data_IF_387397997487
#
_entry.id   IF_387397997487
#
_cell.length_a   1.000
_cell.length_b   1.000
_cell.length_c   1.000
_cell.angle_alpha   90.00
_cell.angle_beta   90.00
_cell.angle_gamma   90.00
#
_symmetry.space_group_name_H-M   'P 1'
#
loop_
_entity.id
_entity.type
_entity.pdbx_description
1 polymer ?
#
# COMPACT_ATOMS: atom_id res chain seq x y z
N UNK A 1 23.13 34.52 16.20
CA UNK A 1 22.92 34.46 14.73
C UNK A 1 22.20 33.06 14.49
N UNK A 2 21.25 32.18 15.13
CA UNK A 2 21.10 31.17 14.59
C UNK A 2 19.39 30.86 13.96
N UNK A 3 19.25 31.74 13.43
CA UNK A 3 17.56 31.80 12.53
C UNK A 3 18.24 30.52 11.60
N UNK A 4 17.58 29.80 11.49
CA UNK A 4 17.66 28.08 10.71
C UNK A 4 16.23 27.88 10.69
N UNK A 5 15.48 29.32 10.05
CA UNK A 5 14.39 29.05 9.37
C UNK A 5 14.00 27.99 8.79
N UNK A 6 13.05 26.98 9.60
CA UNK A 6 12.60 25.99 8.63
C UNK A 6 12.00 26.58 7.43
N UNK A 7 12.67 26.33 6.24
CA UNK A 7 11.69 26.51 5.13
C UNK A 7 10.27 26.11 5.02
N UNK A 8 9.40 26.81 5.67
CA UNK A 8 7.78 26.76 5.70
C UNK A 8 7.36 26.88 4.31
N UNK A 9 7.26 25.19 3.98
CA UNK A 9 6.71 24.79 2.41
C UNK A 9 5.25 25.75 2.46
N UNK A 10 5.40 26.86 2.19
CA UNK A 10 4.13 28.13 2.06
C UNK A 10 3.21 27.69 0.73
N UNK A 11 4.04 27.03 -0.29
CA UNK A 11 3.51 26.57 -1.71
C UNK A 11 2.78 25.26 -1.29
N UNK A 12 3.23 23.86 -0.46
CA UNK A 12 2.46 23.04 -0.36
C UNK A 12 0.97 23.09 0.58
N UNK A 13 1.46 24.36 1.80
CA UNK A 13 -0.07 24.93 2.62
C UNK A 13 -0.79 24.97 1.96
N UNK A 14 -0.50 26.03 0.89
CA UNK A 14 -1.64 26.41 -0.02
C UNK A 14 -2.28 25.28 -1.37
N UNK A 15 -1.48 24.35 -1.48
CA UNK A 15 -1.69 23.35 -2.46
C UNK A 15 -2.95 22.24 -1.15
N UNK A 16 -2.50 22.23 0.05
CA UNK A 16 -3.03 21.29 0.67
C UNK A 16 -4.72 21.63 1.10
N UNK A 17 -4.71 23.26 1.09
CA UNK A 17 -6.34 24.12 1.10
C UNK A 17 -6.71 23.61 0.16
N UNK A 18 -6.05 23.37 -1.24
CA UNK A 18 -6.98 23.79 -2.76
C UNK A 18 -7.04 25.64 -2.14
N UNK A 19 -6.29 26.06 -1.90
CA UNK A 19 -6.71 28.02 -2.22
C UNK A 19 -5.95 28.17 -2.93
N UNK A 20 -6.47 28.22 -4.12
CA UNK A 20 -5.96 28.85 -5.93
C UNK A 20 -5.03 30.53 -5.07
N UNK A 21 -5.91 31.12 -4.56
CA UNK A 21 -5.64 32.57 -4.68
C UNK A 21 -4.02 32.34 -3.60
N UNK A 22 -4.00 31.35 -2.92
CA UNK A 22 -2.46 31.40 -1.86
C UNK A 22 -1.97 30.53 -2.70
N UNK A 23 -1.81 29.99 -3.54
CA UNK A 23 -0.67 29.23 -4.30
C UNK A 23 -0.39 30.50 -5.60
N UNK A 24 -1.31 31.06 -5.96
CA UNK A 24 -0.57 32.54 -6.70
C UNK A 24 0.13 33.31 -5.88
N UNK A 25 -0.49 33.94 -4.54
CA UNK A 25 0.39 34.46 -3.73
C UNK A 25 1.95 34.24 -3.90
N UNK A 26 2.12 32.63 -3.50
CA UNK A 26 3.10 31.81 -2.78
C UNK A 26 4.18 31.73 -4.04
N UNK A 27 3.52 31.91 -5.40
CA UNK A 27 4.40 31.49 -6.41
C UNK A 27 5.33 33.10 -6.80
N UNK A 28 3.93 34.19 -6.02
CA UNK A 28 4.53 35.62 -6.90
C UNK A 28 5.53 36.17 -5.78
N UNK A 29 5.77 35.38 -4.41
CA UNK A 29 6.60 35.75 -3.77
C UNK A 29 7.87 34.94 -3.51
N UNK A 30 8.04 34.18 -4.52
CA UNK A 30 9.23 33.45 -4.90
C UNK A 30 9.30 31.53 -4.31
N UNK A 31 7.87 31.44 -4.07
CA UNK A 31 8.00 30.11 -3.51
C UNK A 31 8.48 29.09 -4.36
N UNK A 32 9.39 27.82 -4.18
CA UNK A 32 10.25 27.02 -5.20
C UNK A 32 9.21 25.78 -5.45
N UNK A 33 8.89 25.75 -6.84
CA UNK A 33 8.03 24.72 -7.35
C UNK A 33 8.75 23.27 -6.39
N UNK A 34 9.55 23.35 -6.33
CA UNK A 34 10.00 21.74 -5.96
C UNK A 34 10.07 21.66 -4.47
N UNK A 35 9.33 22.89 -3.87
CA UNK A 35 9.67 22.48 -2.05
C UNK A 35 8.53 21.31 -1.68
N UNK A 36 8.99 20.44 -0.38
CA UNK A 36 8.59 19.86 -0.08
C UNK A 36 8.24 19.92 1.72
N UNK A 37 7.13 19.18 2.07
CA UNK A 37 6.79 19.00 3.56
C UNK A 37 7.18 18.70 3.93
N UNK A 38 7.65 18.16 5.38
CA UNK A 38 7.87 17.35 6.17
C UNK A 38 7.53 15.63 6.35
N UNK A 39 6.30 15.25 5.37
CA UNK A 39 6.32 14.01 4.90
C UNK A 39 6.69 13.54 3.50
N UNK A 40 7.65 14.84 2.86
CA UNK A 40 8.52 14.26 1.63
C UNK A 40 7.24 14.61 0.48
N UNK A 41 6.35 15.18 0.83
CA UNK A 41 5.16 15.40 -0.18
C UNK A 41 5.49 16.75 -1.00
N UNK A 42 5.81 17.10 -2.35
CA UNK A 42 5.59 17.89 -2.86
C UNK A 42 4.26 19.31 -2.87
N UNK A 43 3.96 19.93 -3.45
CA UNK A 43 2.48 20.72 -3.55
C UNK A 43 1.65 19.72 -4.64
N UNK A 44 1.94 19.56 -5.42
CA UNK A 44 0.99 18.73 -5.97
C UNK A 44 0.42 17.28 -5.43
N UNK A 45 1.67 16.88 -5.10
CA UNK A 45 0.87 15.25 -3.91
C UNK A 45 0.00 15.58 -2.91
N UNK A 46 0.47 17.05 -2.56
CA UNK A 46 -0.65 17.05 -1.17
C UNK A 46 -2.00 17.81 -1.56
N UNK A 47 -1.78 18.42 -2.94
CA UNK A 47 -3.30 18.73 -3.44
C UNK A 47 -3.82 17.80 -3.82
N UNK A 48 -3.54 16.31 -4.19
CA UNK A 48 -4.32 15.07 -4.91
C UNK A 48 -4.51 14.63 -3.32
N UNK A 49 -4.13 14.57 -2.57
CA UNK A 49 -4.10 13.92 -1.36
C UNK A 49 -5.30 14.38 0.04
N UNK A 50 -5.33 16.10 -0.38
CA UNK A 50 -6.25 16.73 0.42
C UNK A 50 -7.17 17.70 0.00
N UNK A 51 -7.14 17.18 -1.40
CA UNK A 51 -7.98 18.16 -1.98
C UNK A 51 -9.01 17.54 -2.92
N UNK A 52 -9.30 16.08 -2.79
CA UNK A 52 -10.01 15.41 -3.10
C UNK A 52 -11.15 15.20 -3.04
N UNK A 53 -11.59 15.56 -1.41
CA UNK A 53 -12.71 15.95 -0.97
C UNK A 53 -13.39 16.84 -1.39
N UNK A 54 -12.55 18.03 -2.09
CA UNK A 54 -13.76 19.37 -2.56
C UNK A 54 -14.17 19.12 -3.71
N UNK A 55 -13.92 17.64 -4.45
CA UNK A 55 -14.64 17.48 -5.52
C UNK A 55 -13.08 18.03 -7.09
N UNK A 56 -13.63 17.01 -7.91
CA UNK A 56 -12.42 16.94 -9.06
C UNK A 56 -12.06 17.97 -9.61
N UNK A 57 -13.06 18.75 -10.57
CA UNK A 57 -13.26 20.34 -10.54
C UNK A 57 -12.34 21.47 -9.96
N UNK A 58 -12.84 21.42 -8.60
CA UNK A 58 -11.79 21.92 -8.01
C UNK A 58 -10.25 21.65 -7.90
N UNK A 59 -10.07 20.00 -7.60
CA UNK A 59 -9.21 20.14 -7.96
C UNK A 59 -7.98 19.81 -9.13
N UNK A 60 -8.99 19.95 -10.33
CA UNK A 60 -8.04 19.83 -11.11
C UNK A 60 -7.70 21.33 -11.58
N UNK A 61 -8.30 22.52 -11.13
CA UNK A 61 -7.82 24.05 -11.13
C UNK A 61 -6.79 23.90 -10.45
N UNK A 62 -6.65 23.37 -8.99
CA UNK A 62 -5.54 23.44 -8.18
C UNK A 62 -3.93 22.94 -9.29
N UNK A 63 -4.30 21.66 -9.87
CA UNK A 63 -2.98 20.96 -10.35
C UNK A 63 -2.95 21.27 -11.69
N UNK A 64 -3.40 21.93 -12.73
CA UNK A 64 -3.38 23.22 -13.76
C UNK A 64 -2.60 24.20 -13.27
N UNK A 65 -2.95 24.70 -12.49
CA UNK A 65 -2.17 25.82 -11.36
C UNK A 65 -0.75 25.61 -11.52
N UNK A 66 -0.83 24.70 -10.54
CA UNK A 66 0.36 24.03 -9.50
C UNK A 66 1.05 24.16 -11.07
N UNK A 67 1.11 23.05 -12.28
CA UNK A 67 1.50 23.25 -13.38
C UNK A 67 2.29 24.13 -14.07
N UNK A 68 1.25 25.38 -14.36
CA UNK A 68 1.44 26.25 -14.68
C UNK A 68 2.49 27.27 -14.02
N UNK A 69 2.61 26.57 -12.63
CA UNK A 69 3.92 27.31 -11.95
C UNK A 69 5.73 26.40 -11.60
N UNK A 70 5.45 25.54 -12.79
CA UNK A 70 6.62 25.14 -12.82
C UNK A 70 6.74 23.77 -11.92
N UNK A 71 5.62 23.23 -11.18
CA UNK A 71 5.69 22.01 -10.19
C UNK A 71 5.99 21.05 -11.19
N UNK A 72 7.23 19.73 -11.07
CA UNK A 72 7.36 18.63 -11.70
C UNK A 72 6.03 17.98 -11.32
N UNK A 73 5.49 17.21 -12.88
CA UNK A 73 4.66 15.92 -12.38
C UNK A 73 5.32 14.76 -12.13
N UNK A 74 6.60 14.66 -12.18
CA UNK A 74 7.18 13.21 -12.47
C UNK A 74 7.91 13.62 -10.98
N UNK A 75 8.00 14.45 -9.98
CA UNK A 75 8.30 14.25 -8.60
C UNK A 75 7.62 13.14 -7.68
N UNK A 76 8.33 12.61 -7.39
CA UNK A 76 7.59 11.37 -6.31
C UNK A 76 7.70 11.57 -5.18
N UNK A 77 7.21 11.11 -4.14
CA UNK A 77 7.00 10.86 -2.64
C UNK A 77 8.10 10.06 -1.79
N UNK A 78 7.90 9.50 -0.94
CA UNK A 78 8.55 9.12 -0.21
C UNK A 78 8.52 7.31 -0.79
N UNK A 79 7.12 7.16 -1.35
CA UNK A 79 7.25 5.96 -1.52
C UNK A 79 6.93 5.59 -3.08
N UNK A 80 7.80 6.46 -3.89
CA UNK A 80 7.94 6.50 -4.92
C UNK A 80 6.95 6.52 -5.89
N UNK A 81 6.08 7.10 -5.56
CA UNK A 81 4.31 7.22 -5.99
C UNK A 81 4.77 8.79 -6.54
N UNK A 82 4.16 8.83 -8.24
CA UNK A 82 4.12 10.32 -8.63
C UNK A 82 2.61 10.99 -8.54
N UNK A 83 2.57 12.17 -8.66
CA UNK A 83 0.96 12.66 -8.43
C UNK A 83 0.20 11.60 -9.23
N UNK A 84 0.16 11.30 -9.97
CA UNK A 84 -0.44 10.37 -11.14
C UNK A 84 -1.43 8.71 -10.55
N UNK A 85 -0.11 8.66 -10.07
CA UNK A 85 -0.01 7.18 -8.76
C UNK A 85 -1.12 7.39 -8.05
N UNK A 86 -0.71 8.61 -7.28
CA UNK A 86 -1.81 8.68 -6.45
C UNK A 86 -2.99 9.55 -6.24
N UNK A 87 -3.24 9.86 -7.74
CA UNK A 87 -4.90 10.58 -8.26
C UNK A 87 -5.35 9.43 -8.32
N UNK A 88 -5.09 8.10 -9.40
CA UNK A 88 -5.38 6.48 -9.65
C UNK A 88 -6.38 6.12 -8.51
N UNK A 89 -4.83 6.27 -7.52
CA UNK A 89 -5.36 5.38 -6.14
C UNK A 89 -6.35 5.92 -4.75
N UNK A 90 -6.55 7.26 -4.75
CA UNK A 90 -7.29 7.87 -3.63
C UNK A 90 -8.46 8.74 -4.52
N UNK A 91 -8.23 9.23 -5.78
CA UNK A 91 -9.38 9.63 -6.60
C UNK A 91 -10.71 8.91 -7.54
N UNK A 92 -11.55 8.68 -7.13
CA UNK A 92 -12.42 8.31 -7.87
C UNK A 92 -13.14 9.07 -9.02
N UNK A 93 -12.42 10.10 -9.77
CA UNK A 93 -12.94 10.39 -10.84
C UNK A 93 -11.59 10.30 -11.68
N UNK A 94 -11.92 9.59 -12.75
CA UNK A 94 -11.33 9.38 -14.12
C UNK A 94 -10.84 11.07 -15.13
N UNK A 95 -11.20 11.42 -14.66
CA UNK A 95 -11.10 13.13 -15.18
C UNK A 95 -9.72 13.64 -14.87
N UNK A 96 -9.45 13.46 -13.24
CA UNK A 96 -8.06 13.75 -12.72
C UNK A 96 -7.35 12.93 -13.44
N UNK A 97 -7.26 12.06 -13.48
CA UNK A 97 -6.04 11.36 -14.17
C UNK A 97 -5.76 11.53 -15.54
N UNK A 98 -6.48 11.65 -16.70
CA UNK A 98 -7.15 12.31 -18.23
C UNK A 98 -6.26 13.82 -18.08
N UNK A 99 -6.53 14.50 -17.21
CA UNK A 99 -5.77 16.16 -16.75
C UNK A 99 -4.52 15.62 -16.49
N UNK A 100 -4.17 15.26 -15.55
CA UNK A 100 -2.53 14.82 -15.33
C UNK A 100 -1.99 14.41 -16.60
N UNK A 101 -2.36 13.01 -17.36
CA UNK A 101 -1.78 12.94 -18.95
C UNK A 101 -1.78 13.69 -19.54
N UNK A 102 -2.89 14.78 -19.98
CA UNK A 102 -2.73 15.80 -20.90
C UNK A 102 -1.96 16.74 -20.41
N UNK A 103 -1.33 17.29 -19.76
CA UNK A 103 -0.49 18.03 -18.96
C UNK A 103 0.99 17.33 -18.70
N UNK A 104 1.24 16.59 -19.59
CA UNK A 104 2.37 15.38 -19.76
C UNK A 104 2.86 14.51 -18.82
N UNK A 105 1.87 13.99 -17.51
CA UNK A 105 2.49 13.01 -16.76
C UNK A 105 2.75 12.18 -17.25
N UNK A 106 3.66 11.38 -17.16
CA UNK A 106 3.45 9.72 -17.41
C UNK A 106 2.54 9.07 -16.77
N UNK A 107 2.03 8.21 -17.24
CA UNK A 107 0.84 6.91 -17.13
C UNK A 107 1.63 5.85 -16.66
N UNK A 108 3.09 5.21 -17.25
CA UNK A 108 3.20 4.23 -16.97
C UNK A 108 4.27 4.15 -15.66
N UNK A 109 3.76 4.46 -14.54
CA UNK A 109 4.80 4.49 -13.01
C UNK A 109 4.20 3.68 -11.97
N UNK A 110 5.40 2.67 -11.41
CA UNK A 110 5.46 2.14 -10.73
C UNK A 110 6.17 2.91 -9.20
N UNK A 111 5.59 2.39 -7.87
CA UNK A 111 5.50 2.78 -6.91
C UNK A 111 7.75 2.39 -6.85
N UNK A 112 7.74 3.02 -5.55
CA UNK A 112 9.69 2.51 -5.17
C UNK A 112 9.51 0.78 -4.99
N UNK A 113 7.95 0.02 -5.19
CA UNK A 113 8.32 -1.33 -4.71
C UNK A 113 8.09 -1.73 -6.06
N UNK A 114 7.91 -1.17 -6.86
CA UNK A 114 7.67 -1.74 -8.43
C UNK A 114 6.12 -2.46 -8.75
N UNK A 115 5.37 -1.75 -7.93
CA UNK A 115 3.71 -2.02 -8.32
C UNK A 115 2.71 -0.50 -8.96
N UNK A 116 2.90 -1.52 -9.91
CA UNK A 116 2.52 -0.48 -11.21
C UNK A 116 1.10 0.26 -10.92
N UNK A 117 1.01 0.98 -11.01
CA UNK A 117 -0.43 1.87 -10.95
C UNK A 117 -1.29 1.35 -10.76
N UNK A 118 -1.85 0.62 -12.47
CA UNK A 118 -3.30 0.00 -12.61
C UNK A 118 -3.47 -0.84 -11.52
N UNK A 119 -2.34 -1.45 -10.72
CA UNK A 119 -2.77 -2.41 -9.61
C UNK A 119 -3.91 -1.54 -8.62
N UNK A 120 -3.51 -0.45 -7.92
CA UNK A 120 -4.01 -0.05 -6.66
C UNK A 120 -4.89 1.63 -7.00
N UNK A 121 -5.10 1.42 -8.40
CA UNK A 121 -6.66 2.51 -9.30
C UNK A 121 -7.75 1.98 -8.15
N UNK A 122 -8.22 3.06 -7.98
CA UNK A 122 -9.33 2.70 -6.96
C UNK A 122 -10.53 2.40 -8.09
N UNK A 123 -10.93 2.51 -9.20
CA UNK A 123 -12.02 2.41 -10.05
C UNK A 123 -11.93 1.81 -10.69
N UNK A 124 -12.48 1.09 -11.49
CA UNK A 124 -12.22 -0.01 -12.89
C UNK A 124 -12.40 1.12 -13.88
N UNK A 125 -12.53 2.28 -13.63
CA UNK A 125 -12.29 3.15 -15.26
C UNK A 125 -11.23 3.89 -15.25
N UNK A 126 -10.61 3.81 -14.13
CA UNK A 126 -9.03 3.87 -13.94
C UNK A 126 -8.39 3.08 -14.63
N UNK A 127 -8.53 1.81 -13.97
CA UNK A 127 -7.69 0.50 -13.79
C UNK A 127 -7.83 0.16 -15.73
N UNK A 128 -9.04 0.55 -15.97
CA UNK A 128 -9.06 0.34 -17.82
C UNK A 128 -8.68 1.05 -18.64
N UNK A 129 -8.45 2.54 -18.26
CA UNK A 129 -8.30 3.34 -19.02
C UNK A 129 -6.47 3.04 -18.98
N UNK A 130 -5.73 3.08 -17.90
CA UNK A 130 -4.82 3.05 -17.37
C UNK A 130 -3.70 1.48 -17.54
N UNK A 131 -4.78 0.59 -17.92
CA UNK A 131 -4.54 -0.77 -18.47
C UNK A 131 -4.11 -0.67 -19.97
N UNK A 132 -5.20 0.17 -21.02
CA UNK A 132 -4.84 0.19 -22.27
C UNK A 132 -3.70 1.20 -22.86
N UNK A 133 -3.68 1.97 -21.66
CA UNK A 133 -2.17 3.22 -22.41
C UNK A 133 -0.71 2.28 -22.14
N UNK A 134 -1.04 1.98 -20.75
CA UNK A 134 0.54 1.17 -20.31
C UNK A 134 0.51 -0.77 -20.96
N UNK A 135 -0.63 -0.94 -21.72
CA UNK A 135 -0.47 -2.48 -21.66
C UNK A 135 -0.15 -3.34 -20.49
N UNK A 136 -0.09 -2.82 -19.20
CA UNK A 136 -0.19 -3.61 -18.08
C UNK A 136 -1.17 -4.39 -17.93
N UNK A 137 -1.93 -5.33 -17.48
CA UNK A 137 -3.14 -6.51 -17.80
C UNK A 137 -3.95 -5.44 -16.32
N UNK A 138 -4.86 -5.19 -16.34
CA UNK A 138 -6.07 -4.87 -14.94
C UNK A 138 -5.70 -6.27 -13.91
N UNK A 139 -5.03 -6.38 -12.70
CA UNK A 139 -5.07 -7.24 -11.97
C UNK A 139 -6.29 -7.93 -11.88
N UNK A 140 -6.37 -9.31 -12.12
CA UNK A 140 -7.76 -10.18 -11.91
C UNK A 140 -7.94 -10.43 -10.52
N UNK A 141 -9.23 -10.21 -10.29
CA UNK A 141 -9.90 -10.33 -8.47
C UNK A 141 -9.00 -11.57 -8.82
N UNK A 142 -8.68 -11.88 -7.14
CA UNK A 142 -7.78 -12.92 -6.69
C UNK A 142 -9.15 -13.78 -6.39
N UNK A 143 -9.21 -14.66 -8.03
CA UNK A 143 -9.98 -15.75 -7.20
C UNK A 143 -10.75 -16.40 -6.22
N UNK A 144 -12.00 -16.52 -5.80
CA UNK A 144 -12.47 -16.82 -4.73
C UNK A 144 -12.06 -18.30 -4.48
N UNK A 145 -11.32 -19.13 -4.18
CA UNK A 145 -10.80 -20.39 -4.12
C UNK A 145 -12.47 -21.36 -3.47
N UNK A 146 -12.18 -22.53 -4.33
CA UNK A 146 -13.60 -23.29 -3.64
C UNK A 146 -12.67 -23.80 -2.09
N UNK A 147 -13.84 -23.81 -1.05
CA UNK A 147 -13.33 -24.35 0.43
C UNK A 147 -13.44 -25.68 0.50
N UNK A 148 -12.38 -25.96 0.39
CA UNK A 148 -11.94 -27.78 0.55
C UNK A 148 -11.72 -27.77 1.95
N UNK A 149 -13.07 -28.96 2.84
CA UNK A 149 -12.06 -29.15 4.02
C UNK A 149 -10.97 -30.21 4.35
N UNK A 150 -10.25 -29.64 5.05
CA UNK A 150 -9.01 -30.68 5.15
C UNK A 150 -9.09 -32.30 5.65
N UNK A 151 -8.86 -33.08 5.34
CA UNK A 151 -8.39 -34.06 6.23
C UNK A 151 -7.49 -34.25 7.52
N UNK A 152 -7.51 -34.92 8.80
CA UNK A 152 -6.71 -35.05 9.66
C UNK A 152 -4.89 -34.70 9.06
N UNK A 153 -4.50 -35.84 7.93
CA UNK A 153 -3.17 -35.66 7.66
C UNK A 153 -3.25 -34.90 7.03
N UNK A 154 -3.59 -34.17 5.91
CA UNK A 154 -3.43 -32.66 5.42
C UNK A 154 -3.26 -31.97 6.10
N UNK A 155 -4.12 -31.57 7.10
CA UNK A 155 -4.14 -30.70 8.35
C UNK A 155 -2.99 -30.81 8.88
N UNK A 156 -2.50 -31.90 9.43
CA UNK A 156 -1.15 -32.15 10.31
C UNK A 156 -0.09 -31.60 9.43
N UNK A 157 0.00 -32.07 8.15
CA UNK A 157 1.42 -31.70 7.00
C UNK A 157 1.03 -30.10 6.75
N UNK A 158 -0.14 -29.65 6.65
CA UNK A 158 0.12 -27.90 6.28
C UNK A 158 0.74 -27.12 7.70
N UNK A 159 0.12 -27.55 8.90
CA UNK A 159 0.82 -27.20 9.75
C UNK A 159 2.46 -27.49 10.59
N UNK A 160 2.65 -28.52 10.11
CA UNK A 160 4.22 -28.95 10.04
C UNK A 160 4.55 -28.00 9.28
N UNK A 161 4.80 -27.59 8.34
CA UNK A 161 4.77 -26.56 6.86
C UNK A 161 5.13 -25.15 7.04
N UNK A 162 3.91 -24.81 7.53
CA UNK A 162 3.70 -23.51 8.42
C UNK A 162 4.34 -22.75 9.55
N UNK A 163 4.58 -23.82 10.47
CA UNK A 163 5.46 -24.02 11.66
C UNK A 163 6.78 -23.36 11.34
N UNK A 164 7.20 -24.44 9.71
CA UNK A 164 8.70 -24.45 9.35
C UNK A 164 8.91 -23.05 8.95
N UNK A 165 7.90 -22.21 8.07
CA UNK A 165 8.05 -20.93 7.67
C UNK A 165 8.08 -19.88 8.73
N UNK A 166 6.73 -19.91 9.55
CA UNK A 166 6.55 -18.86 10.82
C UNK A 166 7.99 -19.17 11.30
N UNK A 167 8.81 -19.98 11.87
CA UNK A 167 10.13 -20.05 12.38
C UNK A 167 11.34 -19.28 11.66
N UNK A 168 11.84 -19.49 10.11
CA UNK A 168 12.37 -18.82 9.45
C UNK A 168 11.95 -17.37 9.65
N UNK A 169 10.83 -17.02 9.10
CA UNK A 169 9.96 -15.61 9.22
C UNK A 169 10.78 -14.98 11.30
N UNK A 170 10.41 -15.55 12.13
CA UNK A 170 10.58 -15.67 13.33
C UNK A 170 12.27 -15.00 13.16
N UNK A 171 13.24 -15.38 12.80
CA UNK A 171 14.84 -15.23 12.24
C UNK A 171 15.01 -14.73 11.26
N UNK A 172 13.66 -13.60 10.85
CA UNK A 172 14.21 -12.83 10.07
C UNK A 172 14.11 -11.42 10.48
N UNK A 173 13.61 -11.76 11.83
CA UNK A 173 12.69 -9.83 12.66
C UNK A 173 11.81 -10.14 12.69
N UNK A 174 11.03 -10.79 11.89
CA UNK A 174 9.21 -10.70 11.92
C UNK A 174 8.62 -11.31 13.60
N UNK A 175 7.75 -10.58 14.30
CA UNK A 175 7.12 -11.38 15.33
C UNK A 175 6.13 -12.13 14.95
N UNK A 176 5.93 -13.50 14.87
CA UNK A 176 4.86 -14.02 14.10
C UNK A 176 4.49 -14.80 15.60
N UNK A 177 2.76 -14.77 15.64
CA UNK A 177 1.62 -15.14 16.05
C UNK A 177 1.39 -16.23 15.56
N UNK A 178 0.86 -17.59 16.17
CA UNK A 178 -0.06 -18.40 16.12
C UNK A 178 -0.90 -18.34 17.36
N UNK A 179 -2.58 -18.47 16.59
CA UNK A 179 -3.63 -18.52 17.38
C UNK A 179 -3.67 -17.23 18.40
N UNK A 180 -3.24 -15.70 17.48
CA UNK A 180 -3.52 -14.77 18.40
C UNK A 180 -4.63 -14.16 18.42
N UNK A 181 -5.55 -14.30 19.65
CA UNK A 181 -6.54 -13.60 20.30
C UNK A 181 -7.53 -14.85 19.53
N UNK A 182 -9.02 -13.97 19.73
CA UNK A 182 -10.28 -14.85 19.24
C UNK A 182 -10.52 -13.90 17.96
N UNK A 183 -10.54 -12.79 17.73
CA UNK A 183 -11.25 -11.85 16.58
C UNK A 183 -9.61 -10.96 15.99
N UNK A 184 -9.39 -10.60 14.68
CA UNK A 184 -8.36 -9.93 14.17
C UNK A 184 -7.74 -8.87 14.87
N UNK A 185 -9.01 -8.14 15.39
CA UNK A 185 -8.50 -6.86 16.58
C UNK A 185 -8.16 -6.93 17.15
N UNK A 186 -7.97 -8.36 18.46
CA UNK A 186 -7.63 -8.99 19.32
C UNK A 186 -6.13 -9.32 19.23
N UNK A 187 -5.78 -9.94 17.84
CA UNK A 187 -4.49 -10.96 17.25
C UNK A 187 -3.62 -9.59 16.82
N UNK A 188 -3.99 -8.29 16.17
CA UNK A 188 -3.38 -7.09 15.99
C UNK A 188 -2.47 -6.14 17.29
N UNK A 189 -3.66 -6.33 18.30
CA UNK A 189 -3.43 -6.04 19.79
C UNK A 189 -2.24 -6.59 20.35
N UNK A 190 -2.64 -7.61 20.48
CA UNK A 190 -1.38 -8.56 20.62
C UNK A 190 0.08 -8.62 20.36
N UNK A 191 -0.08 -8.58 19.13
CA UNK A 191 0.85 -8.12 18.21
C UNK A 191 1.42 -6.93 18.11
N UNK A 192 0.92 -5.65 18.15
CA UNK A 192 1.04 -4.97 18.22
C UNK A 192 2.38 -4.02 20.02
N UNK A 193 1.76 -4.80 20.95
CA UNK A 193 1.95 -4.94 22.29
C UNK A 193 3.49 -5.53 22.50
N UNK A 194 3.43 -6.62 22.02
CA UNK A 194 5.08 -7.41 21.51
C UNK A 194 6.13 -6.61 20.92
N UNK A 195 5.25 -5.81 19.55
CA UNK A 195 6.26 -5.04 18.93
C UNK A 195 6.72 -4.04 19.49
N UNK A 196 5.89 -3.21 20.05
CA UNK A 196 6.15 -2.47 21.42
C UNK A 196 7.13 -2.29 22.25
N UNK A 197 7.15 -3.97 22.94
CA UNK A 197 8.58 -4.47 23.62
C UNK A 197 9.67 -4.82 23.14
N UNK A 198 9.10 -5.10 21.73
CA UNK A 198 11.01 -5.45 21.55
C UNK A 198 11.35 -4.29 20.82
N UNK A 199 10.84 -3.30 20.62
CA UNK A 199 10.96 -2.03 19.85
C UNK A 199 11.38 -2.06 18.58
N UNK A 200 12.67 -1.08 18.01
CA UNK A 200 13.35 -1.35 16.21
C UNK A 200 13.83 -2.08 16.57
N UNK A 201 13.87 -3.29 17.45
CA UNK A 201 14.32 -4.96 17.02
C UNK A 201 13.45 -5.50 16.09
N UNK A 202 12.28 -5.25 15.81
CA UNK A 202 11.34 -6.10 14.96
C UNK A 202 11.14 -5.19 13.83
N UNK A 203 10.62 -5.94 12.32
CA UNK A 203 10.38 -5.39 11.08
C UNK A 203 9.39 -5.26 11.03
N UNK A 204 8.45 -5.82 11.96
CA UNK A 204 7.30 -6.08 11.83
C UNK A 204 6.42 -7.11 12.28
N UNK A 205 5.04 -7.34 12.37
CA UNK A 205 4.62 -8.55 13.26
C UNK A 205 3.75 -9.28 11.73
N UNK A 206 3.53 -10.55 11.79
CA UNK A 206 2.78 -11.25 10.95
C UNK A 206 1.49 -12.52 12.03
N UNK A 207 0.47 -12.58 12.00
CA UNK A 207 -0.52 -13.48 12.81
C UNK A 207 -1.72 -14.12 12.35
N UNK A 208 -2.15 -15.11 12.47
CA UNK A 208 -3.73 -15.84 12.36
C UNK A 208 -4.50 -15.90 13.79
N UNK A 209 -5.51 -15.65 13.80
CA UNK A 209 -6.56 -15.73 14.92
C UNK A 209 -6.94 -17.24 14.98
N UNK A 210 -7.78 -17.38 16.02
CA UNK A 210 -8.56 -18.91 16.76
C UNK A 210 -9.62 -18.97 15.55
N UNK A 211 -10.24 -17.81 15.46
CA UNK A 211 -11.31 -17.72 14.02
C UNK A 211 -10.94 -17.77 13.06
N UNK A 212 -9.79 -17.36 12.64
CA UNK A 212 -9.04 -18.27 11.39
C UNK A 212 -8.72 -19.53 10.96
N UNK A 213 -8.16 -20.16 12.22
CA UNK A 213 -8.00 -21.15 12.09
C UNK A 213 -8.85 -22.00 12.23
N UNK A 214 -9.90 -22.03 13.05
CA UNK A 214 -11.29 -22.83 12.82
C UNK A 214 -11.47 -22.89 11.37
N UNK A 215 -11.74 -21.83 11.03
CA UNK A 215 -11.82 -21.62 9.07
C UNK A 215 -11.38 -22.16 8.40
N UNK A 216 -10.13 -22.03 8.81
CA UNK A 216 -9.00 -22.77 7.63
C UNK A 216 -9.09 -24.55 7.55
N UNK A 217 -9.59 -25.12 9.02
CA UNK A 217 -9.74 -26.61 9.07
C UNK A 217 -11.02 -26.75 8.16
N UNK A 218 -12.08 -25.78 7.69
CA UNK A 218 -13.30 -26.24 7.24
C UNK A 218 -13.26 -26.18 5.62
N UNK A 219 -12.28 -24.71 5.14
CA UNK A 219 -12.20 -24.18 4.01
C UNK A 219 -11.13 -24.67 3.27
N UNK A 220 -9.98 -24.62 3.61
CA UNK A 220 -8.52 -25.61 3.65
C UNK A 220 -8.11 -23.75 2.80
N UNK A 221 -8.12 -22.70 3.34
CA UNK A 221 -7.70 -21.13 3.56
C UNK A 221 -7.65 -20.77 4.58
N UNK A 222 -6.54 -20.17 5.32
CA UNK A 222 -5.97 -19.63 5.96
C UNK A 222 -5.32 -18.14 5.82
N UNK A 223 -6.35 -16.97 6.01
CA UNK A 223 -5.67 -15.94 6.06
C UNK A 223 -4.71 -15.48 6.96
N UNK A 224 -3.74 -14.42 7.08
CA UNK A 224 -2.61 -13.74 7.70
C UNK A 224 -2.81 -12.29 7.89
N UNK A 225 -2.95 -11.81 9.29
CA UNK A 225 -2.89 -10.68 9.49
C UNK A 225 -1.52 -10.16 9.24
N UNK A 226 -0.80 -9.35 9.13
CA UNK A 226 0.30 -8.35 9.22
C UNK A 226 0.41 -7.35 8.85
N UNK A 227 1.29 -6.67 9.69
CA UNK A 227 1.63 -5.09 10.01
C UNK A 227 3.05 -4.85 9.40
N UNK A 228 3.54 -3.87 9.11
CA UNK A 228 4.88 -3.39 9.17
C UNK A 228 5.50 -1.95 9.84
N UNK A 229 6.86 -2.06 10.35
CA UNK A 229 7.47 -0.63 11.21
C UNK A 229 8.13 0.03 10.04
N UNK A 230 8.44 1.09 10.68
CA UNK A 230 8.16 1.81 12.75
C UNK A 230 6.42 1.93 13.38
N UNK A 231 5.95 2.60 11.59
CA UNK A 231 4.74 3.63 12.27
C UNK A 231 3.52 2.88 11.57
N UNK A 232 3.59 1.86 10.58
CA UNK A 232 2.77 1.16 10.14
C UNK A 232 2.01 2.05 8.80
N UNK A 233 3.38 2.42 8.23
CA UNK A 233 2.99 3.05 6.74
C UNK A 233 2.92 1.81 5.81
N UNK A 234 1.99 2.15 5.08
CA UNK A 234 1.14 1.90 3.97
C UNK A 234 2.52 0.27 3.67
N UNK A 235 3.06 1.07 2.98
CA UNK A 235 4.69 0.44 2.35
C UNK A 235 5.06 -0.52 3.29
N UNK A 236 5.77 -0.18 4.53
CA UNK A 236 6.48 -0.82 5.51
C UNK A 236 5.30 -2.22 6.00
N UNK A 237 4.03 -1.78 5.51
CA UNK A 237 2.84 -3.58 5.75
C UNK A 237 3.30 -3.93 4.84
N UNK A 238 3.00 -3.08 3.14
CA UNK A 238 3.28 -4.10 2.19
C UNK A 238 4.53 -4.60 1.88
N UNK A 239 5.66 -4.49 2.35
CA UNK A 239 6.95 -5.01 2.21
C UNK A 239 7.06 -6.06 3.34
N UNK A 240 6.47 -5.95 4.62
CA UNK A 240 6.58 -7.02 5.14
C UNK A 240 5.17 -8.16 4.53
N UNK A 241 4.27 -7.55 4.17
CA UNK A 241 3.57 -8.57 3.54
C UNK A 241 4.22 -9.66 2.48
N UNK A 242 4.89 -8.74 1.35
CA UNK A 242 6.03 -9.61 0.11
C UNK A 242 6.69 -10.22 0.78
N UNK A 243 7.44 -10.44 2.13
CA UNK A 243 8.37 -11.03 2.64
C UNK A 243 7.91 -12.06 3.23
N UNK A 244 6.55 -12.41 3.75
CA UNK A 244 5.83 -13.05 4.15
C UNK A 244 4.96 -14.03 2.93
N UNK A 245 4.52 -13.51 2.20
CA UNK A 245 4.10 -13.95 0.84
C UNK A 245 5.13 -15.13 0.09
N UNK A 246 6.69 -14.21 0.08
CA UNK A 246 7.82 -14.83 -0.90
C UNK A 246 8.11 -16.24 0.05
N UNK A 247 8.17 -16.23 1.11
CA UNK A 247 8.65 -17.59 2.32
C UNK A 247 7.60 -18.36 2.19
N UNK A 248 5.91 -18.21 2.18
CA UNK A 248 5.67 -19.11 1.92
C UNK A 248 5.45 -19.74 1.06
N UNK A 249 5.91 -19.03 -0.38
CA UNK A 249 5.82 -19.75 -1.95
C UNK A 249 7.07 -20.33 -2.04
N UNK A 250 8.16 -19.94 -1.41
CA UNK A 250 9.13 -20.80 -0.94
C UNK A 250 9.33 -22.24 -0.25
N UNK A 251 8.18 -22.10 0.46
CA UNK A 251 8.09 -23.48 0.99
C UNK A 251 6.78 -24.58 0.25
N UNK A 252 6.50 -24.02 -0.77
CA UNK A 252 5.72 -24.45 -1.96
C UNK A 252 3.70 -24.27 -1.28
N UNK A 253 3.72 -23.16 -0.70
CA UNK A 253 2.38 -23.11 -0.67
C UNK A 253 1.76 -22.01 -1.21
N UNK A 254 0.50 -22.37 -2.12
CA UNK A 254 0.00 -21.10 -2.88
C UNK A 254 -0.87 -19.98 -2.16
N UNK A 255 -0.22 -18.80 -2.60
CA UNK A 255 -0.82 -18.30 -1.69
C UNK A 255 -1.37 -16.87 -2.66
N UNK A 256 -2.63 -16.47 -2.41
CA UNK A 256 -3.87 -15.55 -2.43
C UNK A 256 -3.45 -13.65 -2.05
N UNK A 257 -2.87 -12.96 -2.49
CA UNK A 257 -2.77 -11.72 -2.37
C UNK A 257 -2.49 -10.83 -2.96
N UNK A 258 -3.70 -9.52 -3.03
CA UNK A 258 -3.38 -8.78 -3.90
C UNK A 258 -1.68 -7.58 -3.94
N UNK A 259 -1.13 -7.92 -3.27
CA UNK A 259 -0.01 -7.18 -2.89
C UNK A 259 0.28 -5.81 -2.37
N UNK A 260 -0.97 -5.32 -1.87
CA UNK A 260 -2.00 -4.37 -0.67
C UNK A 260 -1.36 -4.41 0.10
N UNK A 261 -1.56 -3.60 1.13
CA UNK A 261 -2.02 -4.14 2.81
C UNK A 261 -3.47 -3.80 3.29
N UNK A 262 -4.68 -3.52 1.92
CA UNK A 262 -5.74 -3.54 1.96
C UNK A 262 -6.62 -4.19 2.30
N UNK A 263 -5.53 -6.06 1.98
CA UNK A 263 -6.19 -7.37 1.94
C UNK A 263 -5.43 -8.10 2.80
N UNK A 264 -5.49 -9.19 2.77
CA UNK A 264 -4.99 -10.08 3.78
C UNK A 264 -3.88 -11.43 2.87
N UNK A 265 -3.14 -11.75 2.76
CA UNK A 265 -2.04 -12.96 2.02
C UNK A 265 -3.31 -14.22 2.94
N UNK A 266 -3.48 -15.20 1.58
CA UNK A 266 -4.34 -16.28 2.15
C UNK A 266 -3.64 -17.22 2.02
N UNK A 267 -3.28 -18.43 2.77
CA UNK A 267 -2.58 -19.49 2.36
C UNK A 267 -3.33 -20.32 2.10
N UNK A 268 -2.91 -21.07 0.80
CA UNK A 268 -4.03 -22.34 0.45
C UNK A 268 -3.25 -23.81 0.87
N UNK A 269 -3.87 -24.16 2.22
CA UNK A 269 -3.73 -25.61 3.00
C UNK A 269 -3.72 -26.46 2.37
N UNK A 270 -5.03 -27.14 1.57
CA UNK A 270 -5.27 -27.88 0.25
C UNK A 270 -4.82 -28.83 -0.37
N UNK A 271 -3.54 -27.56 -1.18
CA UNK A 271 -2.78 -28.33 -1.78
C UNK A 271 -1.77 -28.94 -1.27
N UNK A 272 -1.19 -30.01 -1.94
CA UNK A 272 0.10 -31.50 -1.77
C UNK A 272 1.10 -30.50 -2.14
N UNK A 273 2.26 -30.57 -1.57
CA UNK A 273 3.72 -29.60 -2.25
C UNK A 273 3.66 -30.15 -3.26
N UNK A 274 4.09 -29.53 -4.31
CA UNK A 274 4.50 -30.08 -5.51
C UNK A 274 5.34 -31.27 -5.85
N UNK A 275 5.25 -32.36 -5.96
CA UNK A 275 6.37 -33.55 -6.46
C UNK A 275 7.75 -33.26 -7.42
N UNK A 276 8.33 -32.81 -6.17
CA UNK A 276 10.00 -33.40 -6.70
C UNK A 276 10.36 -34.34 -8.04
#
# INVERSE_FOLDING_TARGET
>A
MSSSMKQRAVLVDAATAGDIAAIERAFAAGAESGERNELGLTALHAAVINTARLGSEALISVIRRLIAGGVSLEATEREGRTALYLAAELVDDLAVVKVLESLGAKVDVVSQHGIHVVVNALSPEVQAYLSERTGVPIPMPVPKRPSVRLSTAAWNAARVRLASVFAGLRESGLIVREDAGTTQDDGFQDCAEEYTAAGRKAVGFCFYTSQDLRRARSSGLLPLGYWGAPDGARVETEQVGHSIVDALRGAGFTVDWSGSSSDRPVVVLSEAPPTR
#
